data_IF_457604671602
#
_entry.id   IF_457604671602
#
_cell.length_a   1.000
_cell.length_b   1.000
_cell.length_c   1.000
_cell.angle_alpha   90.00
_cell.angle_beta   90.00
_cell.angle_gamma   90.00
#
_symmetry.space_group_name_H-M   'P 1'
#
loop_
_entity.id
_entity.type
_entity.pdbx_description
1 polymer ?
#
# COMPACT_ATOMS: atom_id res chain seq x y z
N UNK A 1 7.12 11.35 27.00
CA UNK A 1 5.73 11.57 26.75
C UNK A 1 5.71 10.89 24.78
N UNK A 2 4.91 9.63 24.96
CA UNK A 2 4.56 9.21 23.81
C UNK A 2 4.05 8.09 24.01
N UNK A 3 2.27 8.52 24.15
CA UNK A 3 1.51 7.15 24.15
C UNK A 3 0.98 6.99 23.21
N UNK A 4 0.19 5.49 23.67
CA UNK A 4 -0.52 4.59 22.29
C UNK A 4 -0.66 5.16 20.99
N UNK A 5 -0.50 6.61 20.72
CA UNK A 5 -1.52 7.37 19.97
C UNK A 5 -0.16 8.45 18.89
N UNK A 6 0.83 7.95 19.45
CA UNK A 6 2.32 8.69 18.61
C UNK A 6 1.76 8.04 17.35
N UNK A 7 2.51 8.87 16.39
CA UNK A 7 2.43 8.81 14.92
C UNK A 7 4.13 8.29 14.47
N UNK A 8 4.18 6.80 14.55
CA UNK A 8 5.61 6.48 14.58
C UNK A 8 6.31 7.62 13.49
N UNK A 9 7.72 6.95 13.34
CA UNK A 9 8.60 7.79 12.38
C UNK A 9 8.29 6.85 10.91
N UNK A 10 8.32 5.69 11.03
CA UNK A 10 7.72 4.56 9.71
C UNK A 10 6.34 4.92 9.44
N UNK A 11 5.38 4.76 10.24
CA UNK A 11 4.32 5.67 9.40
C UNK A 11 4.28 6.74 9.18
N UNK A 12 5.12 7.91 9.54
CA UNK A 12 4.80 9.19 8.93
C UNK A 12 5.70 8.98 7.53
N UNK A 13 6.48 8.41 7.44
CA UNK A 13 7.56 8.15 6.41
C UNK A 13 6.47 7.22 5.24
N UNK A 14 5.60 6.45 5.63
CA UNK A 14 4.68 6.03 4.76
C UNK A 14 3.40 6.57 4.32
N UNK A 15 3.33 7.51 4.99
CA UNK A 15 1.96 8.80 4.52
C UNK A 15 1.99 9.88 4.12
N UNK A 16 3.84 9.90 3.78
CA UNK A 16 4.78 11.18 3.36
C UNK A 16 4.56 10.23 1.70
N UNK A 17 4.89 8.51 1.40
CA UNK A 17 4.90 8.03 0.13
C UNK A 17 3.54 7.99 -0.56
N UNK A 18 2.58 7.80 0.18
CA UNK A 18 1.09 8.04 -0.40
C UNK A 18 0.74 9.06 -0.67
N UNK A 19 1.18 10.18 -0.05
CA UNK A 19 0.85 11.75 -0.80
C UNK A 19 1.79 12.36 -1.70
N UNK A 20 2.81 11.96 -1.84
CA UNK A 20 3.74 12.19 -2.84
C UNK A 20 3.01 11.43 -4.22
N UNK A 21 2.58 10.10 -4.14
CA UNK A 21 1.92 9.56 -5.15
C UNK A 21 0.33 10.36 -5.58
N UNK A 22 -0.25 10.78 -4.20
CA UNK A 22 -1.44 11.80 -5.14
C UNK A 22 -1.19 12.78 -5.75
N UNK A 23 0.22 13.46 -5.24
CA UNK A 23 0.26 15.11 -6.16
C UNK A 23 1.47 14.71 -7.47
N UNK A 24 1.88 12.89 -7.54
CA UNK A 24 2.23 13.16 -8.73
C UNK A 24 3.80 12.66 -8.75
N UNK A 25 4.63 12.66 -7.71
CA UNK A 25 5.45 12.93 -7.63
C UNK A 25 6.23 11.47 -7.22
N UNK A 26 6.79 10.95 -8.17
CA UNK A 26 6.94 9.51 -8.02
C UNK A 26 8.26 9.48 -7.68
N UNK A 27 9.22 9.94 -7.57
CA UNK A 27 10.40 9.70 -6.65
C UNK A 27 10.64 10.07 -5.88
N UNK A 28 10.16 11.27 -5.21
CA UNK A 28 9.77 11.45 -3.41
C UNK A 28 8.93 10.18 -3.37
N UNK A 29 7.35 9.23 -3.74
CA UNK A 29 7.20 8.89 -3.24
C UNK A 29 7.94 7.23 -3.07
N UNK A 30 8.87 6.82 -3.91
CA UNK A 30 9.77 5.97 -3.97
C UNK A 30 10.89 6.07 -2.68
N UNK A 31 11.36 7.20 -2.60
CA UNK A 31 11.91 7.47 -1.34
C UNK A 31 11.71 7.52 -0.13
N UNK A 32 10.29 7.64 -0.05
CA UNK A 32 9.62 7.70 1.46
C UNK A 32 8.96 6.85 1.63
N UNK A 33 8.81 5.77 0.73
CA UNK A 33 8.53 4.08 0.77
C UNK A 33 9.62 2.97 1.58
N UNK A 34 11.12 4.07 0.85
CA UNK A 34 12.19 3.10 1.22
C UNK A 34 12.37 3.10 2.52
N UNK A 35 12.56 4.77 3.42
CA UNK A 35 12.82 5.05 4.13
C UNK A 35 11.33 4.88 5.01
N UNK A 36 10.60 4.34 5.00
CA UNK A 36 9.02 3.70 5.53
C UNK A 36 9.34 1.95 5.94
N UNK A 37 10.03 1.37 5.38
CA UNK A 37 9.75 0.05 5.16
C UNK A 37 11.91 0.11 5.92
N UNK A 38 12.54 1.01 5.54
CA UNK A 38 13.96 1.07 6.38
C UNK A 38 13.71 1.32 8.06
N UNK A 39 13.01 1.86 8.23
CA UNK A 39 12.46 2.70 9.52
C UNK A 39 11.80 1.14 10.06
N UNK A 40 10.52 0.37 9.39
CA UNK A 40 10.33 -0.40 9.31
C UNK A 40 10.98 -2.11 10.55
N UNK A 41 11.80 -1.86 9.48
CA UNK A 41 13.09 -3.03 9.25
C UNK A 41 14.18 -3.36 10.59
N UNK A 42 14.12 -1.75 11.48
CA UNK A 42 14.55 -1.45 12.29
C UNK A 42 14.03 -2.29 13.91
N UNK A 43 12.66 -2.33 13.82
CA UNK A 43 11.98 -2.83 15.14
C UNK A 43 12.35 -4.36 15.02
N UNK A 44 11.79 -4.89 16.00
CA UNK A 44 11.68 -5.89 16.73
C UNK A 44 10.31 -6.99 15.93
N UNK A 45 10.73 -8.42 15.17
CA UNK A 45 9.56 -8.82 13.88
C UNK A 45 7.87 -8.17 15.02
N UNK A 46 7.61 -8.96 15.79
CA UNK A 46 6.95 -8.42 16.48
C UNK A 46 5.93 -7.06 16.71
N UNK A 47 7.35 -6.20 16.22
CA UNK A 47 6.93 -4.85 16.80
C UNK A 47 6.92 -4.45 15.38
N UNK A 48 7.00 -5.07 14.49
CA UNK A 48 6.83 -4.75 13.10
C UNK A 48 5.19 -4.07 12.56
N UNK A 49 4.83 -3.11 12.52
CA UNK A 49 3.37 -2.83 12.15
C UNK A 49 3.15 -3.59 10.57
N UNK A 50 2.25 -4.49 9.97
CA UNK A 50 1.72 -5.17 8.88
C UNK A 50 0.73 -4.04 8.00
N UNK A 51 0.67 -2.33 8.87
CA UNK A 51 -0.13 -1.49 7.96
C UNK A 51 0.71 -0.96 7.64
N UNK A 52 2.25 -0.48 7.76
CA UNK A 52 3.39 0.30 7.43
C UNK A 52 4.17 -0.61 6.52
N UNK A 53 4.34 -1.95 6.80
CA UNK A 53 4.48 -2.83 5.87
C UNK A 53 3.96 -2.72 4.36
N UNK A 54 2.92 -3.27 4.50
CA UNK A 54 2.15 -3.60 3.93
C UNK A 54 1.71 -2.61 2.10
N UNK A 55 1.21 -0.95 3.13
CA UNK A 55 1.08 0.45 2.68
C UNK A 55 2.43 0.65 1.93
N UNK A 56 3.53 0.89 2.63
CA UNK A 56 4.67 1.44 2.26
C UNK A 56 4.77 0.60 0.85
N UNK A 57 5.36 -0.88 1.04
CA UNK A 57 5.49 -1.64 0.10
C UNK A 57 4.72 -1.78 -1.08
N UNK A 58 3.36 -1.38 -1.32
CA UNK A 58 2.69 -1.22 -2.28
C UNK A 58 2.63 0.31 -2.70
N UNK A 59 2.83 1.18 -2.09
CA UNK A 59 3.33 2.32 -2.47
C UNK A 59 4.87 2.30 -3.29
N UNK A 60 5.72 2.20 -2.74
CA UNK A 60 6.68 1.56 -3.43
C UNK A 60 6.76 0.88 -5.04
N UNK A 61 5.95 -0.12 -4.95
CA UNK A 61 5.62 -0.88 -6.51
C UNK A 61 4.22 0.06 -7.11
N UNK A 62 3.84 0.94 -6.45
CA UNK A 62 3.11 1.93 -7.52
C UNK A 62 4.26 2.58 -7.82
N UNK A 63 5.02 3.60 -7.01
CA UNK A 63 6.04 4.42 -7.69
C UNK A 63 7.14 3.95 -8.75
N UNK A 64 7.61 2.55 -8.76
CA UNK A 64 8.15 2.07 -9.51
C UNK A 64 7.85 2.03 -10.67
N UNK A 65 6.06 1.47 -10.36
CA UNK A 65 5.61 1.37 -11.49
C UNK A 65 5.08 2.54 -12.61
N UNK A 66 5.38 3.72 -11.94
CA UNK A 66 5.07 4.79 -12.46
C UNK A 66 6.34 5.11 -13.28
N UNK A 67 7.43 4.48 -12.85
CA UNK A 67 9.07 4.73 -13.76
C UNK A 67 9.49 3.67 -14.81
N UNK A 68 8.08 3.22 -15.45
CA UNK A 68 8.54 1.68 -15.80
C UNK A 68 8.73 0.62 -15.31
N UNK A 69 9.54 0.31 -14.21
CA UNK A 69 9.58 -0.51 -13.27
C UNK A 69 9.41 -1.94 -13.16
N UNK A 70 8.58 -2.85 -14.09
CA UNK A 70 7.90 -3.95 -13.25
C UNK A 70 8.61 -4.66 -12.65
N UNK A 71 9.46 -4.92 -12.51
CA UNK A 71 10.19 -6.18 -12.24
C UNK A 71 10.62 -5.62 -10.64
N UNK A 72 10.72 -4.71 -10.50
CA UNK A 72 11.25 -3.53 -9.39
C UNK A 72 9.79 -3.29 -8.66
N UNK A 73 8.53 -3.29 -9.55
CA UNK A 73 7.40 -3.66 -8.75
C UNK A 73 6.94 -4.74 -7.84
N UNK A 74 7.48 -5.79 -8.44
CA UNK A 74 7.17 -6.93 -8.55
C UNK A 74 7.81 -7.66 -6.91
N UNK A 75 9.12 -7.01 -6.90
CA UNK A 75 10.42 -7.16 -5.85
C UNK A 75 10.02 -6.31 -4.35
N UNK A 76 9.18 -5.17 -4.42
CA UNK A 76 8.67 -4.52 -3.63
C UNK A 76 7.25 -5.27 -3.12
N UNK A 77 6.40 -5.55 -3.59
CA UNK A 77 5.31 -6.32 -3.17
C UNK A 77 5.61 -7.54 -2.69
N UNK A 78 6.99 -8.19 -2.43
CA UNK A 78 7.22 -9.35 -1.85
C UNK A 78 6.81 -8.93 -0.75
N UNK A 79 6.94 -8.03 0.46
CA UNK A 79 6.63 -8.18 1.66
C UNK A 79 4.90 -8.28 1.72
N UNK A 80 4.26 -7.40 0.91
CA UNK A 80 2.83 -7.63 0.85
C UNK A 80 1.99 -9.01 0.61
N UNK A 81 2.77 -10.21 0.11
CA UNK A 81 2.27 -11.44 -0.40
C UNK A 81 2.43 -12.07 1.48
N UNK A 82 3.01 -11.85 2.22
CA UNK A 82 3.41 -12.26 3.83
C UNK A 82 2.65 -11.92 4.85
N UNK A 83 1.48 -11.13 4.38
CA UNK A 83 0.92 -10.40 5.68
C UNK A 83 -0.37 -11.50 5.20
N UNK A 84 -0.61 -11.97 6.42
CA UNK A 84 -1.80 -12.55 7.09
C UNK A 84 -3.56 -11.85 6.42
N UNK A 85 -4.41 -12.85 6.33
CA UNK A 85 -5.74 -12.06 5.62
C UNK A 85 -6.28 -11.63 6.75
N UNK A 86 -6.17 -11.62 8.14
CA UNK A 86 -7.17 -10.92 9.55
C UNK A 86 -6.23 -9.66 9.30
N UNK A 87 -4.72 -9.59 8.80
CA UNK A 87 -3.69 -8.25 9.14
C UNK A 87 -4.04 -7.23 7.51
N UNK A 88 -4.97 -7.98 6.72
CA UNK A 88 -4.93 -6.85 5.72
C UNK A 88 -6.11 -5.87 5.58
N UNK A 89 -5.77 -4.68 6.59
CA UNK A 89 -6.74 -3.56 6.76
C UNK A 89 -7.31 -3.08 5.34
N UNK A 90 -7.93 -2.17 5.66
CA UNK A 90 -8.81 -1.81 3.99
C UNK A 90 -7.40 -0.34 3.68
N UNK A 91 -7.06 0.07 4.26
CA UNK A 91 -5.63 0.99 3.80
C UNK A 91 -4.47 -0.28 2.49
N UNK A 92 -4.51 -1.24 2.89
CA UNK A 92 -3.25 -2.01 2.47
C UNK A 92 -4.13 -2.42 0.91
N UNK A 93 -5.49 -3.02 0.95
CA UNK A 93 -6.23 -3.68 0.01
C UNK A 93 -6.46 -2.49 -0.99
N UNK A 94 -6.67 -1.43 -0.52
CA UNK A 94 -6.82 0.08 -1.18
C UNK A 94 -5.66 0.62 -2.91
N UNK A 95 -4.64 0.16 -1.74
CA UNK A 95 -3.37 0.70 -2.28
C UNK A 95 -3.00 -0.31 -3.09
N UNK A 96 -3.20 -2.19 -3.14
CA UNK A 96 -2.67 -2.78 -3.77
C UNK A 96 -4.08 -3.19 -4.98
N UNK A 97 -5.32 -2.49 -4.84
CA UNK A 97 -6.04 -2.69 -5.89
C UNK A 97 -5.61 -1.22 -6.91
N UNK A 98 -4.92 -0.39 -6.33
CA UNK A 98 -4.25 0.93 -7.49
C UNK A 98 -3.53 0.49 -8.62
N UNK A 99 -2.12 -0.13 -7.74
CA UNK A 99 -1.26 -1.62 -8.48
C UNK A 99 -1.85 -2.07 -9.68
N UNK A 100 -2.74 -3.10 -9.14
CA UNK A 100 -3.26 -3.74 -10.19
C UNK A 100 -4.53 -2.65 -11.36
N UNK A 101 -5.08 -1.61 -11.05
CA UNK A 101 -5.73 -1.04 -11.78
C UNK A 101 -4.84 -0.17 -12.96
N UNK A 102 -3.28 0.39 -12.50
CA UNK A 102 -2.08 0.34 -13.25
C UNK A 102 -2.20 -0.65 -14.24
N UNK A 103 -1.56 -1.55 -13.73
CA UNK A 103 -0.99 -2.69 -14.41
C UNK A 103 -2.35 -3.22 -15.41
N UNK A 104 -3.18 -2.60 -15.31
CA UNK A 104 -4.43 -3.31 -16.31
C UNK A 104 -4.87 -2.15 -17.24
N UNK A 105 -3.79 -1.21 -17.59
CA UNK A 105 -3.68 -0.52 -19.08
C UNK A 105 -3.15 -1.48 -20.03
N UNK A 106 -3.38 -1.14 -21.12
CA UNK A 106 -2.98 -1.60 -22.48
C UNK A 106 -1.40 -1.62 -22.31
N UNK A 107 -0.78 -1.06 -22.47
CA UNK A 107 0.82 -0.76 -22.32
C UNK A 107 1.26 -2.12 -22.00
N UNK A 108 0.17 -2.71 -20.71
CA UNK A 108 1.44 -3.63 -19.91
C UNK A 108 0.47 -5.41 -20.82
N UNK A 109 -0.69 -5.12 -21.66
CA UNK A 109 -1.24 -6.53 -21.92
C UNK A 109 -0.04 -7.66 -22.80
N UNK A 110 -0.42 -8.39 -22.78
CA UNK A 110 0.94 -9.71 -22.46
C UNK A 110 2.19 -9.44 -22.45
N UNK A 111 2.30 -8.94 -21.24
CA UNK A 111 3.41 -8.45 -20.17
C UNK A 111 3.30 -9.81 -19.42
N UNK A 112 3.86 -10.85 -19.43
CA UNK A 112 3.36 -11.97 -18.57
C UNK A 112 3.82 -11.97 -17.06
N UNK A 113 4.88 -10.65 -16.68
CA UNK A 113 5.09 -10.50 -14.85
C UNK A 113 3.96 -9.13 -14.64
N UNK A 114 3.69 -8.90 -15.18
CA UNK A 114 2.07 -7.86 -15.27
C UNK A 114 0.74 -8.86 -15.08
N UNK A 115 0.70 -9.72 -15.63
CA UNK A 115 -0.38 -10.38 -15.68
C UNK A 115 -0.15 -11.43 -14.02
N UNK A 116 0.34 -11.96 -14.10
CA UNK A 116 0.84 -12.62 -12.79
C UNK A 116 0.80 -11.67 -11.65
N UNK A 117 1.25 -10.65 -11.42
CA UNK A 117 0.86 -9.28 -10.63
C UNK A 117 -0.69 -9.12 -10.47
N UNK A 118 -1.07 -8.91 -11.43
CA UNK A 118 -2.28 -8.67 -11.20
C UNK A 118 -3.21 -10.50 -10.56
N UNK A 119 -2.92 -11.31 -10.80
CA UNK A 119 -3.82 -12.15 -10.57
C UNK A 119 -3.44 -12.30 -9.38
N UNK A 120 -2.23 -12.13 -8.57
CA UNK A 120 -1.91 -12.25 -7.32
C UNK A 120 -2.83 -11.23 -6.67
N UNK A 121 -2.93 -9.97 -7.02
CA UNK A 121 -3.29 -9.04 -6.32
C UNK A 121 -4.93 -9.64 -6.06
N UNK A 122 -5.47 -9.61 -7.28
CA UNK A 122 -7.02 -10.24 -7.40
C UNK A 122 -6.90 -11.49 -6.09
N UNK A 123 -6.50 -12.38 -5.91
CA UNK A 123 -6.52 -13.54 -4.57
C UNK A 123 -5.82 -12.47 -3.45
N UNK A 124 -5.27 -11.97 -3.40
CA UNK A 124 -4.77 -11.17 -1.99
C UNK A 124 -6.04 -10.84 -1.71
N UNK A 125 -6.91 -9.69 -2.44
CA UNK A 125 -7.87 -8.96 -2.03
C UNK A 125 -9.24 -9.53 -1.84
N UNK A 126 -9.35 -11.22 -2.74
CA UNK A 126 -10.44 -11.77 -2.47
C UNK A 126 -10.74 -12.14 -0.83
N UNK A 127 -9.42 -12.38 -0.42
CA UNK A 127 -9.31 -13.43 0.62
C UNK A 127 -9.34 -12.38 2.36
N UNK A 128 -9.64 -11.05 1.85
CA UNK A 128 -9.64 -10.16 2.77
C UNK A 128 -11.53 -9.97 3.46
N UNK A 129 -11.52 -10.37 4.82
CA UNK A 129 -12.94 -9.90 5.01
C UNK A 129 -13.65 -9.07 4.91
N UNK A 130 -15.07 -9.01 4.61
CA UNK A 130 -15.93 -7.87 3.88
C UNK A 130 -15.35 -7.25 5.59
N UNK A 131 -14.97 -5.87 4.97
CA UNK A 131 -15.15 -4.57 5.86
C UNK A 131 -16.72 -4.66 6.38
N UNK A 132 -16.80 -4.62 7.70
CA UNK A 132 -18.30 -4.75 8.57
C UNK A 132 -18.17 -2.95 8.54
N UNK A 133 -18.55 -2.14 7.44
CA UNK A 133 -18.61 -0.63 7.47
C UNK A 133 -19.52 -1.01 9.11
N UNK A 134 -19.11 -0.08 9.81
CA UNK A 134 -20.19 0.15 10.53
C UNK A 134 -21.15 1.40 10.15
N UNK A 135 -21.99 1.83 10.66
CA UNK A 135 -23.54 2.39 9.83
C UNK A 135 -22.67 4.10 9.26
N UNK A 136 -23.31 4.47 8.24
CA UNK A 136 -22.76 5.55 8.19
C UNK A 136 -23.32 7.02 8.60
N UNK A 137 -22.28 7.37 8.98
CA UNK A 137 -22.51 8.76 9.56
C UNK A 137 -23.59 9.74 8.55
N UNK A 138 -24.61 9.60 8.46
CA UNK A 138 -25.18 10.46 7.13
C UNK A 138 -24.59 11.81 7.45
N UNK A 139 -24.35 12.17 6.20
CA UNK A 139 -24.41 13.58 6.21
C UNK A 139 -24.93 14.67 6.93
N UNK A 140 -24.60 15.50 8.05
CA UNK A 140 -25.32 16.52 8.43
C UNK A 140 -25.69 17.78 7.67
N UNK A 141 -27.17 17.54 7.14
CA UNK A 141 -27.69 18.61 6.06
C UNK A 141 -28.04 20.09 7.33
N UNK A 142 -27.11 20.73 6.78
CA UNK A 142 -27.14 22.01 7.38
C UNK A 142 -28.35 22.52 6.76
N UNK A 143 -29.30 22.78 7.31
CA UNK A 143 -30.21 23.79 7.09
C UNK A 143 -30.43 24.91 7.76
N UNK A 144 -30.28 25.71 6.77
CA UNK A 144 -30.27 27.44 7.42
C UNK A 144 -31.79 27.77 7.32
#
# INVERSE_FOLDING_TARGET
MGGEFGFTAERLAMSNSTTALIVGDSDQAEAAAHQALALLGRRTPDAQSAHVRGGASADLAMARLLADDVEGAAEALAPVWEIPSDQRMTGIVVRTARVHRHLSRPAYHGAQLAGQIRERIEDFNRVSPPHQIGPHVGLLALEA
#
